data_IF_841586449073
#
_entry.id   IF_841586449073
#
_cell.length_a   1.000
_cell.length_b   1.000
_cell.length_c   1.000
_cell.angle_alpha   90.00
_cell.angle_beta   90.00
_cell.angle_gamma   90.00
#
_symmetry.space_group_name_H-M   'P 1'
#
loop_
_entity.id
_entity.type
_entity.pdbx_description
1 polymer ?
#
# COMPACT_ATOMS: atom_id res chain seq x y z
N UNK A 1 -59.71 38.08 16.38
CA UNK A 1 -58.05 38.25 16.52
C UNK A 1 -57.53 37.73 17.29
N UNK A 2 -56.48 36.72 17.80
CA UNK A 2 -55.00 36.73 17.55
C UNK A 2 -54.22 37.84 18.75
N UNK A 3 -53.52 37.42 19.39
CA UNK A 3 -52.83 36.54 19.45
C UNK A 3 -51.79 36.24 20.28
N UNK A 4 -51.19 34.94 21.17
CA UNK A 4 -50.77 34.54 22.09
C UNK A 4 -49.09 34.50 21.73
N UNK A 5 -48.95 35.42 22.64
CA UNK A 5 -47.41 35.31 22.80
C UNK A 5 -46.40 34.45 22.88
N UNK A 6 -45.77 33.57 22.74
CA UNK A 6 -44.77 32.95 22.85
C UNK A 6 -43.37 32.96 22.09
N UNK A 7 -42.81 33.21 23.08
CA UNK A 7 -41.49 33.14 22.68
C UNK A 7 -40.67 31.77 22.19
N UNK A 8 -39.68 32.25 20.75
CA UNK A 8 -39.02 31.46 20.22
C UNK A 8 -37.52 31.41 21.25
N UNK A 9 -37.61 29.85 21.40
CA UNK A 9 -36.42 29.59 22.06
C UNK A 9 -35.58 28.28 20.72
N UNK A 10 -34.48 29.01 20.21
CA UNK A 10 -33.60 28.39 19.95
C UNK A 10 -33.41 26.76 19.33
N UNK A 11 -33.47 26.56 18.48
CA UNK A 11 -32.75 25.44 17.75
C UNK A 11 -31.22 24.89 17.68
N UNK A 12 -31.34 24.31 18.65
CA UNK A 12 -29.84 23.53 19.30
C UNK A 12 -29.99 22.72 17.62
N UNK A 13 -28.45 23.09 16.98
CA UNK A 13 -27.77 22.71 15.61
C UNK A 13 -27.56 21.61 16.57
N UNK A 14 -27.95 20.45 17.09
CA UNK A 14 -27.60 18.97 17.54
C UNK A 14 -26.88 18.68 16.29
N UNK A 15 -25.41 19.04 15.61
CA UNK A 15 -24.69 18.61 14.68
C UNK A 15 -24.67 16.66 15.07
N UNK A 16 -25.39 16.33 14.37
CA UNK A 16 -25.81 14.76 14.30
C UNK A 16 -24.08 14.32 13.93
N UNK A 17 -23.31 13.71 14.10
CA UNK A 17 -22.10 13.45 14.51
C UNK A 17 -22.13 12.21 13.12
N UNK A 18 -21.14 12.82 12.07
CA UNK A 18 -22.10 11.42 11.00
C UNK A 18 -21.06 10.66 11.07
N UNK A 19 -21.61 9.59 11.51
CA UNK A 19 -21.23 8.07 11.53
C UNK A 19 -19.79 7.80 10.66
N UNK A 20 -18.28 7.35 11.17
CA UNK A 20 -17.43 7.11 10.37
C UNK A 20 -16.90 5.77 10.72
N UNK A 21 -17.64 5.22 10.14
CA UNK A 21 -17.03 3.86 10.49
C UNK A 21 -16.47 3.19 9.03
N UNK A 22 -14.73 2.40 8.71
CA UNK A 22 -14.01 1.95 7.97
C UNK A 22 -14.07 0.66 7.91
N UNK A 23 -14.54 0.18 6.80
CA UNK A 23 -13.67 -1.36 6.83
C UNK A 23 -12.51 -1.53 5.92
N UNK A 24 -11.45 -1.93 6.31
CA UNK A 24 -10.27 -2.49 5.55
C UNK A 24 -9.92 -3.69 5.34
N UNK A 25 -9.76 -4.42 3.72
CA UNK A 25 -9.40 -5.24 3.67
C UNK A 25 -7.86 -5.70 3.66
N UNK A 26 -6.86 -6.40 3.79
CA UNK A 26 -5.03 -6.09 3.94
C UNK A 26 -5.14 -5.35 4.97
N UNK A 27 -5.85 -5.36 6.35
CA UNK A 27 -5.26 -4.50 7.51
C UNK A 27 -3.88 -4.71 7.64
N UNK A 28 -3.44 -6.18 7.64
CA UNK A 28 -2.13 -6.12 8.46
C UNK A 28 -0.79 -6.10 7.73
N UNK A 29 -1.45 -5.63 6.38
CA UNK A 29 -0.69 -5.16 5.20
C UNK A 29 0.27 -3.60 5.58
N UNK A 30 1.14 -3.18 5.11
CA UNK A 30 2.23 -1.98 5.63
C UNK A 30 0.97 -0.68 4.95
N UNK A 31 0.40 -0.65 4.10
CA UNK A 31 -0.41 0.49 4.17
C UNK A 31 -2.01 0.42 5.20
N UNK A 32 -2.61 -1.00 5.51
CA UNK A 32 -3.13 -1.43 5.88
C UNK A 32 -3.01 -0.75 7.66
N UNK A 33 -2.09 -0.67 8.15
CA UNK A 33 -1.58 -0.44 9.73
C UNK A 33 -1.15 0.83 9.60
N UNK A 34 -0.79 1.36 8.51
CA UNK A 34 -0.65 2.77 8.61
C UNK A 34 -1.68 3.58 8.42
N UNK A 35 -3.09 3.07 7.69
CA UNK A 35 -4.24 3.75 7.19
C UNK A 35 -5.18 3.38 8.59
N UNK A 36 -4.73 2.28 9.13
CA UNK A 36 -5.91 2.17 10.26
C UNK A 36 -5.53 3.03 11.78
N UNK A 37 -4.11 3.38 11.58
CA UNK A 37 -3.43 4.08 12.47
C UNK A 37 -4.06 5.75 12.24
N UNK A 38 -4.52 6.22 11.17
CA UNK A 38 -4.80 7.42 10.60
C UNK A 38 -6.12 7.62 10.77
N UNK A 39 -6.84 6.65 10.34
CA UNK A 39 -8.21 6.40 10.84
C UNK A 39 -8.70 6.84 11.99
N UNK A 40 -7.82 5.70 13.05
CA UNK A 40 -8.74 5.87 14.57
C UNK A 40 -8.31 7.30 14.97
N UNK A 41 -6.69 7.76 14.69
CA UNK A 41 -6.93 9.20 15.37
C UNK A 41 -7.57 10.46 14.83
N UNK A 42 -8.44 9.78 13.97
CA UNK A 42 -9.70 11.14 13.12
C UNK A 42 -10.89 10.43 13.71
N UNK A 43 -10.95 9.69 14.42
CA UNK A 43 -11.92 9.29 15.21
C UNK A 43 -12.93 8.38 14.66
N UNK A 44 -12.19 7.35 13.75
CA UNK A 44 -12.90 6.81 13.17
C UNK A 44 -13.20 5.61 13.52
N UNK A 45 -14.61 4.75 14.13
CA UNK A 45 -14.23 3.20 14.13
C UNK A 45 -13.65 2.22 12.58
N UNK A 46 -12.63 1.61 13.06
CA UNK A 46 -12.11 0.62 12.06
C UNK A 46 -12.57 -0.38 12.19
N UNK A 47 -12.99 -1.39 11.42
CA UNK A 47 -13.07 -2.81 11.29
C UNK A 47 -11.94 -3.27 10.08
N UNK A 48 -11.43 -4.38 10.30
CA UNK A 48 -10.17 -5.26 9.70
C UNK A 48 -10.84 -6.27 9.26
N UNK A 49 -10.44 -6.76 8.16
CA UNK A 49 -10.68 -8.57 7.48
C UNK A 49 -9.13 -8.91 7.67
N UNK A 50 -8.95 -10.19 8.35
CA UNK A 50 -7.84 -10.74 8.19
C UNK A 50 -8.12 -12.35 8.04
N UNK A 51 -6.93 -13.18 7.57
CA UNK A 51 -6.82 -14.44 6.79
C UNK A 51 -6.68 -15.41 8.07
N UNK A 52 -7.49 -16.42 8.24
CA UNK A 52 -6.86 -17.08 9.28
C UNK A 52 -5.95 -17.74 9.13
N UNK A 53 -4.97 -17.77 9.72
CA UNK A 53 -3.53 -18.14 10.09
C UNK A 53 -3.47 -19.49 10.64
N UNK A 54 -2.39 -20.53 11.10
CA UNK A 54 -2.00 -21.24 11.61
C UNK A 54 -1.16 -20.74 12.88
N UNK A 55 -0.67 -19.49 12.64
CA UNK A 55 0.64 -18.34 12.88
C UNK A 55 -0.32 -16.90 13.55
N UNK A 56 0.35 -16.21 14.21
CA UNK A 56 0.09 -15.00 14.59
C UNK A 56 0.48 -13.98 13.22
N UNK A 57 -0.67 -12.73 12.55
CA UNK A 57 0.02 -12.43 11.39
C UNK A 57 -0.59 -11.07 11.20
N UNK A 58 -0.64 -10.51 12.67
CA UNK A 58 -0.81 -9.24 13.38
C UNK A 58 0.22 -8.33 13.85
N UNK A 59 1.28 -8.83 13.72
CA UNK A 59 2.17 -7.85 14.45
C UNK A 59 2.61 -6.10 13.84
N UNK A 60 2.25 -6.10 12.40
CA UNK A 60 1.78 -4.67 12.12
C UNK A 60 0.95 -3.85 12.99
N UNK A 61 -0.02 -4.14 13.09
CA UNK A 61 -1.89 -3.63 13.84
C UNK A 61 -1.36 -4.39 15.80
N UNK A 62 -0.81 -4.97 16.13
CA UNK A 62 -0.77 -5.30 16.97
C UNK A 62 -0.78 -4.01 18.56
N UNK A 63 -0.23 -2.94 18.27
CA UNK A 63 0.04 -2.01 19.43
C UNK A 63 -1.63 -1.21 19.16
N UNK A 64 -2.19 -1.55 18.34
CA UNK A 64 -3.42 -0.60 18.50
C UNK A 64 -4.83 -1.41 19.02
N UNK A 65 -4.39 -3.09 19.97
CA UNK A 65 -5.62 -3.46 20.44
C UNK A 65 -5.16 -2.68 21.76
N UNK A 66 -6.24 -2.08 22.81
CA UNK A 66 -6.26 -1.48 24.18
C UNK A 66 -5.29 -2.73 24.97
N UNK A 67 -5.76 -4.07 24.67
CA UNK A 67 -5.09 -4.70 25.23
C UNK A 67 -4.15 -5.65 24.33
N UNK A 68 -2.93 -5.38 23.72
CA UNK A 68 -1.96 -6.03 22.87
C UNK A 68 -1.89 -7.52 22.96
N UNK A 69 -1.39 -7.91 24.63
CA UNK A 69 -0.60 -8.90 24.87
C UNK A 69 -2.17 -10.09 25.02
N UNK A 70 -3.12 -9.84 25.41
CA UNK A 70 -4.40 -10.58 24.88
C UNK A 70 -5.49 -10.44 23.50
N UNK A 71 -4.55 -9.96 22.53
CA UNK A 71 -5.10 -9.21 21.15
C UNK A 71 -6.68 -8.85 21.62
N UNK A 72 -7.15 -8.43 22.54
CA UNK A 72 -8.34 -7.65 22.97
C UNK A 72 -8.59 -6.09 22.94
N UNK A 73 -9.21 -6.19 22.40
CA UNK A 73 -10.09 -4.42 22.30
C UNK A 73 -11.26 -4.55 23.47
N UNK A 74 -11.21 -3.30 24.49
CA UNK A 74 -12.34 -2.94 25.27
C UNK A 74 -13.19 -1.90 24.42
N UNK A 75 -12.44 -1.39 24.18
CA UNK A 75 -12.86 0.43 22.92
C UNK A 75 -13.71 -0.54 21.73
N UNK A 76 -14.90 -0.19 21.55
CA UNK A 76 -15.56 -0.35 20.50
C UNK A 76 -14.60 0.41 18.65
N UNK A 77 -13.75 0.79 19.28
CA UNK A 77 -13.04 1.50 18.11
C UNK A 77 -12.40 0.73 16.92
N UNK A 78 -11.90 -0.19 17.50
CA UNK A 78 -10.98 -1.24 16.51
C UNK A 78 -11.46 -2.89 16.53
N UNK A 79 -11.73 -3.49 15.57
CA UNK A 79 -12.36 -4.70 15.59
C UNK A 79 -11.87 -5.17 14.27
N UNK A 80 -11.70 -6.86 14.38
CA UNK A 80 -11.03 -7.79 13.12
C UNK A 80 -11.86 -8.46 13.43
N UNK A 81 -11.82 -9.23 11.62
CA UNK A 81 -13.29 -9.84 11.46
C UNK A 81 -12.34 -11.30 10.43
N UNK A 82 -12.51 -12.70 10.46
CA UNK A 82 -12.18 -13.51 9.83
C UNK A 82 -13.03 -13.34 8.39
N UNK A 83 -12.15 -13.35 7.34
CA UNK A 83 -12.64 -13.22 6.15
C UNK A 83 -11.30 -13.19 5.11
N UNK A 84 -12.11 -14.19 3.78
CA UNK A 84 -10.85 -13.68 2.65
C UNK A 84 -11.77 -13.20 1.27
N UNK A 85 -10.69 -12.52 0.63
CA UNK A 85 -11.16 -11.70 -0.76
C UNK A 85 -11.79 -13.12 -1.71
N UNK A 86 -11.27 -14.56 -1.15
CA UNK A 86 -12.12 -15.48 -2.03
C UNK A 86 -13.84 -16.11 -1.53
N UNK A 87 -13.45 -15.35 -0.67
CA UNK A 87 -15.22 -16.21 0.25
C UNK A 87 -16.65 -15.08 0.28
N UNK A 88 -17.17 -14.96 -0.86
CA UNK A 88 -18.21 -13.87 -1.16
C UNK A 88 -19.06 -13.93 0.29
N UNK A 89 -20.03 -15.34 1.03
CA UNK A 89 -20.43 -15.34 2.08
C UNK A 89 -19.37 -14.59 3.17
N UNK A 90 -18.26 -14.73 3.23
CA UNK A 90 -17.77 -14.00 4.70
C UNK A 90 -18.04 -12.48 4.29
N UNK A 91 -17.37 -12.30 3.00
CA UNK A 91 -17.65 -10.78 2.48
C UNK A 91 -18.86 -10.06 3.08
N UNK A 92 -19.91 -10.67 2.36
CA UNK A 92 -21.49 -10.21 2.90
C UNK A 92 -21.92 -10.02 4.18
N UNK A 93 -22.04 -10.95 5.09
CA UNK A 93 -21.62 -10.85 6.29
C UNK A 93 -21.52 -10.13 7.00
N UNK A 94 -19.90 -9.93 6.61
CA UNK A 94 -18.84 -8.82 7.26
C UNK A 94 -19.54 -7.08 7.17
N UNK A 95 -19.65 -6.83 5.29
CA UNK A 95 -20.66 -5.72 5.28
C UNK A 95 -21.74 -5.44 5.71
N UNK A 96 -22.55 -6.57 5.75
CA UNK A 96 -24.30 -6.74 6.40
C UNK A 96 -23.66 -6.13 7.93
N UNK A 97 -22.72 -7.15 8.64
CA UNK A 97 -22.71 -6.36 10.33
C UNK A 97 -22.01 -5.51 10.36
N UNK A 98 -21.32 -5.03 9.46
CA UNK A 98 -20.70 -3.67 10.00
C UNK A 98 -21.32 -2.00 9.69
N UNK A 99 -21.56 -2.43 8.30
CA UNK A 99 -23.00 -1.61 8.01
C UNK A 99 -21.72 0.07 7.66
N UNK A 100 -19.95 -0.24 6.97
CA UNK A 100 -19.14 0.65 7.03
C UNK A 100 -19.88 1.76 6.18
N UNK A 101 -19.05 3.07 6.10
CA UNK A 101 -19.31 4.22 5.57
C UNK A 101 -18.17 4.85 4.21
N UNK A 102 -17.32 3.89 4.52
CA UNK A 102 -15.63 3.97 3.71
C UNK A 102 -15.39 2.32 3.74
N UNK A 103 -14.97 2.17 2.44
CA UNK A 103 -14.20 0.82 2.43
C UNK A 103 -13.39 0.64 1.64
N UNK A 104 -12.36 0.62 2.32
CA UNK A 104 -10.65 0.22 1.84
C UNK A 104 -10.44 -0.78 1.47
N UNK A 105 -10.11 -1.35 -0.21
CA UNK A 105 -9.36 -2.31 -0.44
C UNK A 105 -8.32 -2.36 -0.77
N UNK A 106 -7.46 -2.78 0.56
CA UNK A 106 -5.80 -3.16 -0.04
C UNK A 106 -5.51 -4.02 0.08
N UNK A 107 -6.24 -5.59 0.22
CA UNK A 107 -5.90 -6.78 0.39
C UNK A 107 -6.01 -7.46 -1.15
N UNK A 108 -4.56 -7.91 -1.38
CA UNK A 108 -3.81 -8.49 -2.42
C UNK A 108 -2.97 -9.62 -2.53
N UNK A 109 -2.55 -10.43 -3.57
CA UNK A 109 -1.13 -11.09 -3.66
C UNK A 109 -0.04 -10.03 -4.10
N UNK A 110 0.08 -9.24 -3.21
CA UNK A 110 0.85 -7.79 -4.06
C UNK A 110 2.57 -8.57 -4.73
N UNK A 111 3.15 -9.49 -4.81
CA UNK A 111 4.15 -9.59 -4.95
C UNK A 111 4.43 -9.96 -6.60
N UNK A 112 5.04 -9.10 -7.17
CA UNK A 112 4.93 -9.03 -8.65
C UNK A 112 6.12 -10.25 -9.43
N UNK A 113 7.25 -10.90 -8.54
CA UNK A 113 7.46 -11.64 -9.26
C UNK A 113 7.04 -13.24 -8.87
N UNK A 114 6.14 -13.28 -7.54
CA UNK A 114 5.34 -14.94 -7.29
C UNK A 114 4.20 -14.74 -8.10
N UNK A 115 3.53 -13.42 -8.88
CA UNK A 115 2.45 -13.70 -9.26
C UNK A 115 2.58 -14.61 -11.13
N UNK A 116 3.85 -14.50 -11.30
CA UNK A 116 4.52 -15.68 -12.49
C UNK A 116 4.17 -16.86 -11.89
N UNK A 117 4.37 -17.48 -10.59
CA UNK A 117 4.58 -18.93 -10.23
C UNK A 117 3.08 -18.86 -9.49
N UNK A 118 2.30 -17.79 -9.12
CA UNK A 118 0.84 -18.38 -8.39
C UNK A 118 -0.19 -17.21 -8.99
N UNK A 119 -0.56 -17.20 -10.77
CA UNK A 119 -1.44 -16.67 -11.54
C UNK A 119 -2.76 -16.59 -11.44
N UNK A 120 -3.00 -17.78 -11.16
CA UNK A 120 -4.64 -17.89 -10.65
C UNK A 120 -5.12 -17.31 -9.49
N UNK A 121 -4.03 -17.75 -8.19
CA UNK A 121 -4.57 -17.43 -7.44
C UNK A 121 -4.25 -15.59 -7.31
N UNK A 122 -3.48 -14.88 -8.16
CA UNK A 122 -3.10 -13.35 -8.05
C UNK A 122 -4.77 -12.91 -8.85
N UNK A 123 -4.95 -13.37 -9.89
CA UNK A 123 -6.39 -12.93 -10.38
C UNK A 123 -7.40 -13.28 -9.60
N UNK A 124 -7.58 -14.52 -8.64
CA UNK A 124 -8.41 -14.29 -7.75
C UNK A 124 -9.23 -14.01 -6.41
N UNK A 125 -7.76 -13.21 -6.18
CA UNK A 125 -7.61 -12.38 -5.08
C UNK A 125 -7.70 -11.16 -5.54
N UNK A 126 -7.00 -10.35 -6.52
CA UNK A 126 -6.55 -9.09 -6.81
C UNK A 126 -7.51 -8.73 -8.01
N UNK A 127 -8.45 -9.46 -8.77
CA UNK A 127 -9.45 -8.96 -9.65
C UNK A 127 -10.30 -9.35 -8.81
N UNK A 128 -10.55 -10.96 -9.11
CA UNK A 128 -12.22 -11.26 -9.15
C UNK A 128 -12.14 -10.92 -7.63
N UNK A 129 -11.60 -11.01 -6.19
CA UNK A 129 -12.03 -10.37 -5.26
C UNK A 129 -12.46 -9.26 -5.10
N UNK A 130 -12.41 -8.39 -6.02
CA UNK A 130 -12.52 -6.35 -6.12
C UNK A 130 -13.91 -6.86 -6.44
N UNK A 131 -14.30 -7.80 -7.30
CA UNK A 131 -15.73 -7.34 -7.62
C UNK A 131 -16.15 -8.33 -6.58
N UNK A 132 -16.17 -9.39 -6.33
CA UNK A 132 -16.83 -9.52 -5.37
C UNK A 132 -17.12 -8.74 -3.62
N UNK A 133 -16.36 -8.14 -3.62
CA UNK A 133 -16.52 -6.99 -2.88
C UNK A 133 -17.00 -6.01 -3.03
N UNK A 134 -17.21 -5.44 -4.07
CA UNK A 134 -18.49 -4.67 -5.12
C UNK A 134 -19.91 -4.84 -5.09
N UNK A 135 -19.45 -6.45 -5.04
CA UNK A 135 -21.09 -6.89 -5.39
C UNK A 135 -21.85 -7.86 -3.59
N UNK A 136 -20.73 -7.50 -2.75
CA UNK A 136 -21.52 -7.75 -1.92
C UNK A 136 -22.15 -6.02 -0.90
N UNK A 137 -21.28 -5.20 -1.36
CA UNK A 137 -21.29 -3.69 -0.73
C UNK A 137 -23.23 -3.66 -1.61
N UNK A 138 -22.87 -4.16 -3.15
CA UNK A 138 -24.67 -3.67 -3.32
C UNK A 138 -25.62 -4.88 -3.33
N UNK A 139 -25.44 -6.04 -2.57
CA UNK A 139 -26.04 -7.19 -2.49
C UNK A 139 -26.84 -6.75 -0.50
N UNK A 140 -25.82 -5.89 -0.31
CA UNK A 140 -26.64 -5.18 1.21
C UNK A 140 -26.99 -4.15 1.08
N UNK A 141 -27.55 -3.69 -0.18
CA UNK A 141 -28.01 -2.61 -0.71
C UNK A 141 -27.59 -1.22 -0.04
N UNK A 142 -25.88 -0.97 -0.48
CA UNK A 142 -24.76 0.07 0.63
C UNK A 142 -24.54 0.66 -0.65
N UNK A 143 -24.80 0.49 -1.49
CA UNK A 143 -24.12 1.07 -2.84
C UNK A 143 -24.25 2.54 -3.40
N UNK A 144 -25.31 3.21 -2.78
CA UNK A 144 -25.74 4.57 -2.36
C UNK A 144 -25.42 5.52 -1.20
N UNK A 145 -24.47 4.60 -0.31
CA UNK A 145 -24.01 4.79 0.93
C UNK A 145 -23.10 5.06 1.68
N UNK A 146 -22.23 3.85 0.74
CA UNK A 146 -20.71 3.42 1.36
C UNK A 146 -19.61 4.15 0.02
N UNK A 147 -18.78 4.94 0.25
CA UNK A 147 -17.64 5.18 -0.15
C UNK A 147 -16.60 4.06 -0.28
N UNK A 148 -15.89 3.77 -1.60
CA UNK A 148 -15.18 3.03 -2.23
C UNK A 148 -14.23 2.88 -2.69
N UNK A 149 -12.86 2.40 -2.02
CA UNK A 149 -11.33 3.01 -2.17
C UNK A 149 -10.86 1.51 -2.63
N UNK A 150 -10.03 1.76 -4.13
CA UNK A 150 -9.59 0.67 -5.04
C UNK A 150 -7.63 0.97 -4.64
N UNK A 151 -7.16 0.16 -3.91
CA UNK A 151 -5.78 0.30 -4.18
C UNK A 151 -5.19 -0.28 -5.95
N UNK A 152 -5.60 0.87 -6.64
CA UNK A 152 -4.42 0.29 -7.83
C UNK A 152 -2.94 0.20 -7.96
N UNK A 153 -2.62 0.45 -8.92
CA UNK A 153 -0.94 0.38 -9.37
C UNK A 153 -0.17 1.33 -10.32
N UNK A 154 0.58 1.76 -10.26
CA UNK A 154 1.73 2.04 -11.47
C UNK A 154 2.11 1.04 -11.85
N UNK A 155 2.31 -0.32 -11.54
CA UNK A 155 2.26 -1.66 -12.27
C UNK A 155 1.17 -1.69 -13.39
N UNK A 156 0.10 -1.26 -13.65
CA UNK A 156 -0.94 -1.38 -14.74
C UNK A 156 -0.20 -0.39 -15.90
N UNK A 157 0.68 0.25 -15.56
CA UNK A 157 1.48 1.29 -16.98
C UNK A 157 2.15 0.25 -17.46
N UNK A 158 3.26 -1.13 -16.90
CA UNK A 158 4.40 -1.63 -17.28
C UNK A 158 5.05 -1.00 -18.18
N UNK A 159 4.62 -1.50 -19.47
CA UNK A 159 5.54 -0.79 -20.50
C UNK A 159 4.85 0.57 -21.19
N UNK A 160 5.27 1.04 -20.27
CA UNK A 160 5.25 2.41 -20.44
C UNK A 160 5.31 3.25 -21.64
N UNK A 161 4.02 3.95 -21.96
CA UNK A 161 3.91 5.06 -23.28
C UNK A 161 4.32 6.24 -22.96
N UNK A 162 4.31 6.93 -22.15
CA UNK A 162 4.45 8.32 -21.91
C UNK A 162 5.00 8.71 -21.01
N UNK A 163 5.87 9.39 -20.36
CA UNK A 163 6.90 9.83 -19.04
C UNK A 163 6.51 11.37 -18.99
N UNK A 164 5.97 11.74 -18.00
CA UNK A 164 5.67 10.93 -16.43
C UNK A 164 4.21 10.68 -16.48
N UNK A 165 4.11 9.23 -16.07
CA UNK A 165 2.20 9.09 -16.38
C UNK A 165 1.41 9.14 -15.37
N UNK A 166 0.01 9.79 -16.25
CA UNK A 166 -0.77 10.48 -15.37
C UNK A 166 -1.49 9.33 -15.62
N UNK A 167 -3.35 10.28 -15.01
CA UNK A 167 -4.38 9.28 -14.96
C UNK A 167 -4.51 8.86 -16.36
N UNK A 168 -4.31 9.51 -17.63
CA UNK A 168 -4.52 9.47 -18.82
C UNK A 168 -3.81 8.83 -19.44
N UNK A 169 -2.57 8.35 -19.24
CA UNK A 169 -1.37 7.41 -19.58
C UNK A 169 -2.19 5.90 -19.99
N UNK A 170 -1.81 5.56 -21.27
CA UNK A 170 -2.37 4.10 -21.19
C UNK A 170 -1.99 3.07 -20.56
N UNK A 171 -2.61 1.96 -20.17
CA UNK A 171 -2.36 0.96 -19.69
C UNK A 171 -1.66 0.10 -20.45
N UNK A 172 -0.25 -0.69 -19.94
CA UNK A 172 0.21 -1.98 -20.47
C UNK A 172 0.79 -2.82 -19.89
N UNK A 173 -0.55 -3.48 -18.78
CA UNK A 173 0.48 -4.11 -17.76
C UNK A 173 1.49 -5.50 -18.46
N UNK A 174 2.58 -5.68 -17.76
CA UNK A 174 3.56 -6.61 -17.88
C UNK A 174 3.65 -7.80 -16.79
N UNK A 175 3.07 -7.96 -16.25
CA UNK A 175 2.73 -9.32 -14.96
C UNK A 175 1.28 -9.52 -14.89
N UNK A 176 1.18 -11.06 -14.04
CA UNK A 176 -0.29 -11.17 -14.22
C UNK A 176 -0.78 -10.75 -13.12
N UNK A 177 0.01 -9.57 -12.38
CA UNK A 177 -0.21 -8.92 -10.84
C UNK A 177 -0.90 -7.64 -11.93
N UNK A 178 -0.04 -7.10 -12.45
CA UNK A 178 -0.48 -6.16 -13.19
C UNK A 178 -1.64 -6.30 -13.97
N UNK A 179 -1.91 -7.28 -15.12
CA UNK A 179 -2.98 -7.43 -15.48
C UNK A 179 -4.70 -8.05 -14.85
N UNK A 180 -4.45 -8.66 -13.30
CA UNK A 180 -5.81 -8.62 -11.77
C UNK A 180 -5.72 -7.16 -11.48
N UNK A 181 -4.54 -6.02 -11.07
CA UNK A 181 -5.16 -5.14 -11.20
C UNK A 181 -6.00 -4.02 -11.70
N UNK A 182 -5.19 -4.36 -13.17
CA UNK A 182 -6.13 -3.87 -14.49
C UNK A 182 -7.32 -3.95 -14.62
N UNK A 183 -7.71 -5.24 -14.44
CA UNK A 183 -8.84 -5.45 -14.12
C UNK A 183 -10.18 -4.92 -12.81
N UNK A 184 -9.06 -4.94 -11.74
CA UNK A 184 -9.84 -4.60 -10.65
C UNK A 184 -10.02 -2.72 -10.90
N UNK A 185 -9.24 -1.87 -11.48
CA UNK A 185 -9.76 -0.71 -11.71
C UNK A 185 -10.37 -0.35 -12.89
N UNK A 186 -10.64 -0.81 -14.00
CA UNK A 186 -12.04 -1.28 -14.79
C UNK A 186 -13.13 -1.82 -14.05
N UNK A 187 -13.71 -2.60 -13.45
CA UNK A 187 -14.40 -2.94 -12.44
C UNK A 187 -14.95 -2.07 -11.60
N UNK A 188 -13.99 -1.25 -10.85
CA UNK A 188 -14.48 0.21 -9.86
C UNK A 188 -14.70 0.94 -10.80
N UNK A 189 -14.34 1.59 -12.03
CA UNK A 189 -14.97 2.66 -12.85
C UNK A 189 -16.22 2.03 -13.70
N UNK A 190 -16.75 0.82 -14.20
CA UNK A 190 -17.90 -0.02 -14.08
C UNK A 190 -19.06 0.33 -13.00
N UNK A 191 -18.56 0.14 -11.37
CA UNK A 191 -19.85 0.25 -10.79
C UNK A 191 -20.04 1.45 -10.37
N UNK A 192 -18.84 2.50 -10.11
CA UNK A 192 -18.76 4.04 -10.57
C UNK A 192 -20.08 4.24 -11.96
N UNK A 193 -20.22 4.10 -12.76
CA UNK A 193 -20.50 4.69 -14.04
C UNK A 193 -22.09 3.75 -14.01
N UNK A 194 -21.94 2.53 -13.85
CA UNK A 194 -23.62 2.01 -14.61
C UNK A 194 -23.90 1.72 -12.83
N UNK A 195 -23.81 1.90 -11.78
CA UNK A 195 -24.35 2.29 -10.44
C UNK A 195 -24.43 3.16 -9.83
N UNK A 196 -23.47 4.28 -10.37
CA UNK A 196 -23.42 5.51 -9.55
C UNK A 196 -22.68 5.78 -8.07
N UNK A 197 -21.99 4.54 -8.09
CA UNK A 197 -21.22 3.84 -6.64
C UNK A 197 -20.35 5.44 -6.71
N UNK A 198 -19.80 5.79 -5.31
CA UNK A 198 -18.47 6.66 -4.85
C UNK A 198 -17.41 5.29 -5.03
N UNK A 199 -17.27 5.42 -5.80
CA UNK A 199 -16.05 4.47 -6.00
C UNK A 199 -14.27 4.95 -6.87
N UNK A 200 -13.80 5.06 -6.15
CA UNK A 200 -12.20 5.98 -6.79
C UNK A 200 -10.89 4.64 -6.92
N UNK A 201 -10.63 5.15 -7.64
CA UNK A 201 -9.07 4.43 -7.83
C UNK A 201 -7.54 5.03 -7.20
N UNK A 202 -7.28 5.14 -6.54
CA UNK A 202 -5.82 5.57 -6.33
C UNK A 202 -4.80 4.67 -6.92
N UNK A 203 -4.40 5.25 -8.26
CA UNK A 203 -3.09 4.54 -9.18
C UNK A 203 -1.81 5.19 -8.15
N UNK A 204 -1.03 4.20 -7.18
CA UNK A 204 -0.04 4.69 -6.35
C UNK A 204 1.34 4.45 -7.00
N UNK A 205 1.94 5.03 -7.13
CA UNK A 205 3.01 4.73 -7.51
C UNK A 205 3.98 3.71 -6.42
N UNK A 206 5.27 3.08 -6.44
CA UNK A 206 5.93 2.55 -5.45
C UNK A 206 6.20 3.67 -4.13
N UNK A 207 5.57 2.74 -2.97
CA UNK A 207 5.82 3.37 -1.26
C UNK A 207 6.30 2.34 -0.54
N UNK A 208 7.24 3.03 0.44
CA UNK A 208 7.95 2.18 1.11
C UNK A 208 8.08 2.78 2.51
N UNK A 209 8.27 1.61 3.58
CA UNK A 209 8.25 2.39 5.39
C UNK A 209 9.00 0.81 5.41
N UNK A 210 9.55 1.45 7.21
CA UNK A 210 9.95 -0.01 7.85
C UNK A 210 9.01 -0.88 8.14
N UNK A 211 7.74 -0.66 7.76
CA UNK A 211 6.63 -2.09 7.93
C UNK A 211 6.49 -3.03 6.74
N UNK A 212 7.26 -2.63 5.03
CA UNK A 212 7.45 -3.14 3.88
C UNK A 212 7.91 -4.36 4.32
N UNK A 213 6.92 -5.20 3.38
CA UNK A 213 7.32 -6.66 3.58
C UNK A 213 9.08 -7.08 2.63
N UNK A 214 9.32 -8.11 3.53
CA UNK A 214 11.00 -8.36 3.14
C UNK A 214 11.47 -9.05 1.98
N UNK A 215 10.53 -9.00 1.36
CA UNK A 215 10.48 -10.14 0.04
C UNK A 215 10.83 -9.03 -1.07
N UNK A 216 10.70 -7.69 -0.86
CA UNK A 216 10.28 -5.91 -1.68
C UNK A 216 12.14 -5.68 -1.93
N UNK A 217 11.87 -4.90 -2.80
CA UNK A 217 13.77 -5.30 -3.17
C UNK A 217 14.41 -4.05 -1.80
N UNK A 218 13.54 -2.49 -1.56
CA UNK A 218 13.72 -1.58 -0.55
C UNK A 218 14.39 -2.69 0.86
N UNK A 219 13.27 -3.10 1.28
CA UNK A 219 13.35 -3.61 2.59
C UNK A 219 14.35 -4.70 2.25
N UNK A 220 14.18 -5.73 1.76
CA UNK A 220 15.74 -6.26 0.93
C UNK A 220 16.59 -5.84 0.92
N UNK A 221 17.03 -4.26 0.77
CA UNK A 221 18.71 -3.88 0.71
C UNK A 221 18.54 -3.44 2.41
N UNK A 222 17.76 -3.12 3.05
CA UNK A 222 17.82 -2.43 3.93
C UNK A 222 18.05 -3.32 5.17
N UNK A 223 17.23 -4.92 5.00
CA UNK A 223 17.70 -6.10 6.22
C UNK A 223 19.36 -6.09 6.43
N UNK A 224 20.03 -6.57 4.66
CA UNK A 224 20.54 -6.40 4.15
C UNK A 224 21.86 -5.71 4.64
N UNK A 225 21.41 -4.80 4.76
CA UNK A 225 22.64 -3.74 5.45
C UNK A 225 22.77 -3.83 6.69
N UNK A 226 21.51 -4.21 7.35
CA UNK A 226 21.72 -4.50 9.08
C UNK A 226 22.57 -5.60 9.26
N UNK A 227 21.61 -6.56 8.78
CA UNK A 227 22.50 -7.31 8.83
C UNK A 227 23.91 -7.81 8.25
N UNK A 228 24.46 -7.07 7.42
CA UNK A 228 26.01 -7.24 6.95
C UNK A 228 26.76 -6.44 8.31
N UNK A 229 26.34 -5.43 8.56
CA UNK A 229 27.03 -4.87 9.38
C UNK A 229 27.24 -5.08 11.07
N UNK A 230 26.13 -5.92 11.37
CA UNK A 230 26.11 -6.69 12.42
C UNK A 230 26.74 -8.07 12.13
N UNK A 231 27.39 -8.22 10.91
CA UNK A 231 27.96 -9.80 10.81
C UNK A 231 27.29 -10.80 10.73
N UNK A 232 26.14 -10.82 10.67
CA UNK A 232 25.07 -11.87 10.26
C UNK A 232 24.85 -11.80 9.04
N UNK A 233 24.96 -11.71 8.18
CA UNK A 233 25.03 -12.17 6.71
C UNK A 233 26.39 -11.49 6.02
N UNK A 234 26.78 -11.98 4.73
CA UNK A 234 28.42 -12.22 4.17
C UNK A 234 27.75 -10.97 3.38
N UNK A 235 26.90 -11.25 2.06
CA UNK A 235 26.56 -10.27 1.47
C UNK A 235 25.21 -10.43 0.91
N UNK A 236 24.42 -9.25 -0.12
CA UNK A 236 23.11 -9.09 -0.48
C UNK A 236 23.29 -9.96 -2.22
N UNK A 237 22.33 -10.38 -2.68
CA UNK A 237 22.20 -10.80 -3.83
C UNK A 237 20.87 -9.93 -4.54
N UNK A 238 20.70 -9.19 -5.53
CA UNK A 238 20.28 -8.41 -6.15
C UNK A 238 19.38 -8.83 -7.43
N UNK A 239 18.32 -8.47 -8.31
CA UNK A 239 18.56 -8.53 -9.74
C UNK A 239 18.85 -7.60 -10.31
N UNK A 240 18.23 -6.81 -11.36
CA UNK A 240 18.54 -5.96 -12.36
C UNK A 240 18.35 -4.23 -11.35
N UNK A 241 19.55 -3.80 -11.38
CA UNK A 241 19.83 -2.73 -10.58
C UNK A 241 19.66 -1.17 -10.97
N UNK A 242 19.95 -1.25 -12.37
CA UNK A 242 19.46 -0.36 -13.15
C UNK A 242 17.49 -0.01 -13.47
N UNK A 243 16.45 -1.09 -13.17
CA UNK A 243 15.58 -0.52 -12.90
C UNK A 243 15.58 0.29 -11.90
N UNK A 244 14.61 1.48 -12.23
CA UNK A 244 14.27 3.03 -12.04
C UNK A 244 12.98 2.98 -11.60
N UNK A 245 12.30 3.13 -10.51
CA UNK A 245 11.42 3.58 -9.92
C UNK A 245 10.94 4.86 -8.88
N UNK A 246 9.63 5.30 -9.16
CA UNK A 246 9.27 6.31 -7.99
C UNK A 246 9.09 6.07 -6.86
N UNK A 247 9.49 6.12 -5.75
CA UNK A 247 9.42 5.94 -4.51
C UNK A 247 9.42 6.88 -3.07
N UNK A 248 8.14 6.74 -2.19
CA UNK A 248 7.38 7.56 -1.91
C UNK A 248 7.32 6.82 -0.54
N UNK A 249 7.04 7.49 0.69
CA UNK A 249 6.73 6.92 1.67
C UNK A 249 5.75 6.44 2.32
N UNK A 250 5.18 5.76 2.56
CA UNK A 250 4.19 4.75 2.70
C UNK A 250 3.06 5.87 4.24
N UNK A 251 3.21 6.62 4.72
CA UNK A 251 2.52 7.40 5.52
C UNK A 251 1.71 8.30 4.91
N UNK A 252 2.96 9.09 3.63
CA UNK A 252 2.09 10.31 2.79
C UNK A 252 0.83 9.42 2.03
N UNK A 253 0.78 8.14 1.71
CA UNK A 253 0.40 7.93 0.40
C UNK A 253 -0.89 7.13 1.33
N UNK A 254 -1.35 6.71 2.33
CA UNK A 254 -2.56 6.39 3.53
C UNK A 254 -3.23 8.04 3.56
N UNK A 255 -2.50 8.91 3.50
CA UNK A 255 -3.16 10.22 3.58
C UNK A 255 -3.75 10.54 2.12
N UNK A 256 -3.02 10.26 1.15
CA UNK A 256 -4.07 10.83 -0.11
C UNK A 256 -5.20 9.69 -0.27
N UNK A 257 -4.91 8.20 0.17
CA UNK A 257 -6.08 7.30 0.14
C UNK A 257 -7.08 7.77 0.85
N UNK A 258 -7.11 8.76 2.13
CA UNK A 258 -8.15 9.15 2.89
C UNK A 258 -8.93 10.50 2.37
N UNK A 259 -7.72 11.02 1.81
CA UNK A 259 -8.32 12.25 1.10
C UNK A 259 -9.15 12.29 -0.29
N UNK A 260 -8.67 11.34 -0.81
CA UNK A 260 -9.66 10.98 -2.27
C UNK A 260 -11.04 10.60 -1.70
N UNK A 261 -10.98 9.75 -0.66
CA UNK A 261 -12.67 9.43 -0.22
C UNK A 261 -12.94 10.49 0.30
N UNK A 262 -12.82 11.92 0.63
CA UNK A 262 -13.32 12.70 0.80
C UNK A 262 -13.84 13.80 -0.01
N UNK A 263 -13.87 13.69 -1.73
CA UNK A 263 -14.38 13.89 -2.56
C UNK A 263 -15.95 14.03 -2.28
N UNK A 264 -16.45 14.97 -3.17
CA UNK A 264 -17.76 15.14 -3.18
C UNK A 264 -18.06 14.09 -4.07
N UNK A 265 -17.26 14.08 -5.42
CA UNK A 265 -17.47 13.55 -6.29
C UNK A 265 -16.51 12.28 -6.75
N UNK A 266 -16.75 10.89 -6.96
CA UNK A 266 -15.51 9.63 -6.74
C UNK A 266 -14.68 9.94 -8.26
N UNK A 267 -13.35 9.64 -8.39
CA UNK A 267 -12.61 10.33 -9.35
C UNK A 267 -11.40 9.39 -8.99
N UNK A 268 -10.41 9.01 -9.99
CA UNK A 268 -9.28 8.37 -10.03
C UNK A 268 -7.85 9.61 -10.11
N UNK A 269 -6.53 9.09 -9.34
CA UNK A 269 -5.74 9.67 -9.24
C UNK A 269 -4.37 9.12 -9.13
N UNK A 270 -3.77 9.56 -9.69
CA UNK A 270 -1.92 9.31 -9.86
C UNK A 270 -1.62 10.16 -8.56
N UNK A 271 -0.87 8.94 -7.63
CA UNK A 271 -0.42 9.38 -6.53
C UNK A 271 1.12 8.88 -6.48
N UNK A 272 2.32 9.86 -6.24
CA UNK A 272 3.48 9.94 -6.85
C UNK A 272 4.27 10.90 -6.22
N UNK A 273 5.66 10.72 -5.99
CA UNK A 273 6.61 11.72 -6.00
C UNK A 273 7.20 12.48 -7.21
N UNK A 274 7.43 11.99 -8.28
CA UNK A 274 7.75 12.78 -9.45
C UNK A 274 9.12 12.45 -9.55
N UNK A 275 9.68 11.58 -8.93
CA UNK A 275 10.98 11.10 -8.75
C UNK A 275 11.45 9.72 -9.01
N UNK A 276 12.33 9.68 -9.69
CA UNK A 276 12.64 8.46 -10.49
C UNK A 276 14.20 8.05 -9.90
N UNK A 277 14.24 7.17 -9.23
CA UNK A 277 15.85 6.20 -8.77
C UNK A 277 15.91 4.99 -9.18
N UNK A 278 17.29 4.41 -9.30
CA UNK A 278 17.43 3.18 -9.48
C UNK A 278 17.70 2.39 -8.25
N UNK A 279 17.55 0.87 -8.58
CA UNK A 279 17.74 -0.14 -7.41
C UNK A 279 19.59 0.44 -6.79
N UNK A 280 20.25 0.32 -7.86
CA UNK A 280 21.75 1.12 -7.37
C UNK A 280 21.42 1.93 -6.77
N UNK A 281 20.95 3.02 -6.98
CA UNK A 281 20.77 4.77 -5.86
C UNK A 281 20.51 3.93 -5.03
N UNK A 282 19.44 3.54 -4.37
CA UNK A 282 19.05 2.82 -3.53
C UNK A 282 19.97 2.17 -2.58
N UNK A 283 20.12 1.03 -3.19
CA UNK A 283 22.26 0.57 -2.75
C UNK A 283 23.00 1.24 -1.98
N UNK A 284 23.52 2.15 -3.11
CA UNK A 284 24.39 3.53 -3.09
C UNK A 284 23.91 4.06 -1.46
N UNK A 285 22.97 4.26 -1.57
CA UNK A 285 22.05 5.39 -0.64
C UNK A 285 22.22 4.63 0.93
N UNK A 286 22.48 3.26 0.57
CA UNK A 286 21.80 2.38 2.19
C UNK A 286 23.06 1.96 2.43
N UNK A 287 23.88 1.27 1.68
CA UNK A 287 25.25 0.96 1.97
C UNK A 287 26.47 1.94 2.16
N UNK A 288 26.43 3.27 1.22
CA UNK A 288 27.97 4.06 0.77
C UNK A 288 28.58 2.70 0.05
N UNK A 289 28.19 2.11 -0.93
CA UNK A 289 28.66 0.95 -1.39
C UNK A 289 28.90 1.22 -2.84
N UNK A 290 30.45 1.97 -3.39
CA UNK A 290 30.14 2.29 -4.99
C UNK A 290 30.15 0.83 -5.69
N UNK A 291 29.90 0.67 -6.97
CA UNK A 291 29.68 -0.45 -7.53
C UNK A 291 30.56 -0.39 -9.27
N UNK A 292 30.80 -1.65 -9.85
CA UNK A 292 31.65 -1.67 -10.79
C UNK A 292 31.00 -3.11 -11.78
N UNK A 293 31.00 -2.85 -12.88
CA UNK A 293 30.81 -4.00 -13.81
C UNK A 293 29.64 -3.40 -14.40
N UNK A 294 28.83 -4.42 -15.06
CA UNK A 294 27.28 -3.78 -15.67
C UNK A 294 26.37 -5.57 -15.72
N UNK A 295 25.12 -5.51 -15.76
CA UNK A 295 24.38 -6.36 -15.89
C UNK A 295 24.69 -7.68 -14.78
N UNK A 296 24.67 -9.21 -15.08
CA UNK A 296 25.42 -10.33 -14.51
C UNK A 296 26.49 -10.12 -13.67
N UNK A 297 27.45 -9.50 -14.26
CA UNK A 297 28.55 -9.36 -13.81
C UNK A 297 29.31 -7.79 -12.43
N UNK A 298 27.60 -7.54 -12.08
CA UNK A 298 27.95 -6.17 -11.70
C UNK A 298 27.88 -6.87 -10.01
N UNK A 299 29.27 -6.01 -9.65
CA UNK A 299 29.01 -5.97 -8.14
C UNK A 299 29.54 -4.84 -7.41
N UNK A 300 28.94 -4.82 -6.07
CA UNK A 300 28.67 -3.43 -5.26
C UNK A 300 30.32 -4.18 -3.86
N UNK A 301 31.53 -2.75 -3.60
CA UNK A 301 32.41 -3.11 -2.78
C UNK A 301 32.21 -2.27 -1.70
N UNK A 302 32.47 -2.79 -0.52
CA UNK A 302 32.48 -2.21 0.57
C UNK A 302 33.92 -0.77 0.43
N UNK A 303 33.23 0.52 0.51
CA UNK A 303 33.82 1.70 0.05
C UNK A 303 34.83 1.82 1.29
N UNK A 304 34.81 1.45 2.58
CA UNK A 304 35.92 1.22 3.64
C UNK A 304 37.17 0.20 3.07
N UNK A 305 36.58 -0.61 2.77
CA UNK A 305 38.32 -1.97 2.32
C UNK A 305 39.20 -0.97 1.34
N UNK A 306 39.92 -0.35 1.74
CA UNK A 306 41.26 -0.17 0.75
C UNK A 306 41.93 -1.48 0.45
N UNK A 307 41.96 -2.23 0.34
CA UNK A 307 43.00 -3.46 0.00
C UNK A 307 42.85 -3.62 -1.36
N UNK A 308 43.95 -4.73 -2.32
CA UNK A 308 43.89 -4.83 -3.36
C UNK A 308 42.72 -5.54 -3.60
N UNK A 309 42.06 -6.18 -2.98
CA UNK A 309 40.64 -7.34 -3.35
C UNK A 309 39.64 -6.96 -2.63
N UNK A 310 39.02 -5.36 -2.43
CA UNK A 310 38.07 -5.53 -1.65
C UNK A 310 36.73 -5.99 -1.28
N UNK A 311 36.52 -6.49 -0.11
CA UNK A 311 35.05 -7.47 0.25
C UNK A 311 33.97 -6.41 -0.81
N UNK A 312 33.49 -7.69 -1.53
CA UNK A 312 31.79 -7.60 -2.16
C UNK A 312 30.77 -7.86 -1.50
N UNK A 313 30.39 -6.55 -1.13
CA UNK A 313 29.12 -6.75 -0.37
C UNK A 313 27.51 -6.74 -1.04
N UNK A 314 27.68 -6.74 -2.47
CA UNK A 314 26.30 -6.29 -3.34
C UNK A 314 26.78 -7.58 -4.44
N UNK A 315 26.14 -8.16 -5.27
CA UNK A 315 25.90 -9.38 -6.40
C UNK A 315 24.86 -9.50 -7.09
N UNK A 316 24.97 -9.42 -8.21
CA UNK A 316 23.50 -9.77 -9.07
C UNK A 316 23.15 -11.19 -9.15
N UNK A 317 21.75 -11.85 -9.15
CA UNK A 317 21.73 -13.11 -9.29
C UNK A 317 20.73 -13.41 -10.39
N UNK A 318 20.87 -13.85 -11.35
CA UNK A 318 19.87 -14.10 -12.29
C UNK A 318 18.32 -14.86 -11.93
N UNK A 319 18.19 -15.40 -10.78
CA UNK A 319 17.24 -15.85 -9.91
C UNK A 319 16.42 -14.79 -9.72
N UNK A 320 16.18 -13.62 -9.47
CA UNK A 320 15.79 -11.96 -9.23
C UNK A 320 15.45 -11.55 -9.88
N UNK A 321 15.65 -11.90 -11.65
CA UNK A 321 15.06 -11.48 -12.84
C UNK A 321 13.95 -11.51 -12.83
N UNK A 322 12.72 -10.96 -13.45
CA UNK A 322 11.36 -11.32 -13.98
C UNK A 322 11.24 -11.67 -15.58
N UNK A 323 10.37 -12.64 -15.69
CA UNK A 323 10.21 -12.93 -17.14
C UNK A 323 9.85 -11.68 -18.16
N UNK A 324 9.04 -10.76 -17.47
CA UNK A 324 9.11 -9.41 -18.28
C UNK A 324 9.13 -8.42 -16.82
N UNK A 325 10.17 -7.26 -17.11
CA UNK A 325 10.51 -6.55 -16.13
C UNK A 325 9.60 -5.34 -16.67
N UNK A 326 9.25 -4.12 -15.61
CA UNK A 326 9.19 -2.91 -15.94
C UNK A 326 10.59 -2.37 -15.22
N UNK A 327 11.09 -1.57 -16.89
CA UNK A 327 11.92 -0.79 -16.62
C UNK A 327 12.12 0.46 -15.81
N UNK A 328 11.10 1.64 -16.05
CA UNK A 328 10.54 2.73 -15.25
C UNK A 328 9.61 3.34 -15.05
N UNK A 329 9.22 3.51 -14.11
CA UNK A 329 8.28 4.35 -13.72
C UNK A 329 8.47 5.95 -12.68
N UNK A 330 7.39 6.72 -13.52
CA UNK A 330 7.93 8.06 -12.82
C UNK A 330 6.34 8.40 -12.86
N UNK A 331 5.52 8.75 -11.62
CA UNK A 331 4.20 9.34 -12.00
C UNK A 331 4.17 11.27 -11.89
N UNK A 332 3.27 11.65 -12.31
CA UNK A 332 3.04 13.14 -11.90
C UNK A 332 1.26 12.98 -11.13
N UNK A 333 1.64 13.82 -10.16
CA UNK A 333 0.73 13.68 -9.50
C UNK A 333 0.25 14.96 -9.17
N UNK A 334 0.03 16.25 -10.36
CA UNK A 334 -0.08 17.33 -10.18
C UNK A 334 -1.89 17.32 -10.08
N UNK A 335 -2.50 16.00 -10.69
CA UNK A 335 -3.95 16.33 -10.08
C UNK A 335 -4.41 16.15 -8.38
N UNK A 336 -3.31 15.20 -7.72
CA UNK A 336 -3.65 15.26 -6.65
C UNK A 336 -3.57 16.04 -5.81
N UNK A 337 -2.26 17.25 -6.46
CA UNK A 337 -1.80 18.17 -5.44
C UNK A 337 -3.03 19.51 -5.96
N UNK A 338 -3.52 19.79 -7.31
CA UNK A 338 -4.39 20.78 -7.32
C UNK A 338 -5.90 20.25 -6.90
N UNK A 339 -6.32 18.88 -6.94
CA UNK A 339 -7.78 18.86 -6.34
C UNK A 339 -7.36 18.37 -4.74
N UNK A 340 -6.50 17.50 -4.30
CA UNK A 340 -6.80 17.41 -3.22
C UNK A 340 -5.73 18.21 -2.16
N UNK A 341 -4.98 18.70 -2.73
CA UNK A 341 -3.75 19.52 -1.79
C UNK A 341 -2.62 18.99 -1.61
N UNK A 342 -2.52 17.46 -1.94
CA UNK A 342 -1.99 16.61 -1.70
C UNK A 342 -0.21 16.66 -2.20
N UNK A 343 0.98 16.59 -1.77
CA UNK A 343 1.95 16.27 -1.97
C UNK A 343 2.65 15.62 -1.12
N UNK A 344 3.88 14.45 -1.70
CA UNK A 344 4.93 14.09 -0.71
C UNK A 344 5.72 14.85 0.17
N UNK A 345 5.91 14.13 1.68
CA UNK A 345 6.20 15.05 2.37
C UNK A 345 7.47 14.24 2.74
N UNK A 346 7.73 13.13 2.51
CA UNK A 346 9.63 12.74 2.97
C UNK A 346 10.15 12.69 1.30
N UNK A 347 11.50 12.78 1.84
CA UNK A 347 12.60 12.97 0.62
C UNK A 347 13.13 11.56 0.50
N UNK A 348 13.50 11.03 -1.02
CA UNK A 348 14.27 9.88 -1.06
C UNK A 348 15.25 9.48 -0.09
N UNK A 349 16.01 10.13 0.10
CA UNK A 349 17.19 10.08 1.26
C UNK A 349 16.30 9.95 2.89
N UNK A 350 15.79 10.35 3.34
CA UNK A 350 14.96 10.16 4.51
C UNK A 350 14.74 9.29 4.51
N UNK A 351 13.74 8.47 3.43
CA UNK A 351 13.02 7.68 3.78
C UNK A 351 14.08 6.33 3.72
N UNK A 352 15.25 6.11 2.49
CA UNK A 352 16.30 5.42 3.08
C UNK A 352 17.02 5.06 4.40
N UNK A 353 17.08 6.47 4.62
CA UNK A 353 17.87 6.65 5.97
C UNK A 353 16.79 5.73 7.65
N UNK A 354 15.45 6.02 7.42
CA UNK A 354 14.33 5.70 8.50
C UNK A 354 14.13 4.09 8.37
N UNK A 355 14.51 3.62 7.02
CA UNK A 355 14.30 2.12 6.72
C UNK A 355 15.34 2.08 7.18
N UNK A 356 16.75 1.94 7.08
CA UNK A 356 17.78 1.52 7.62
C UNK A 356 18.30 1.64 9.19
N UNK A 357 17.69 2.71 9.51
CA UNK A 357 17.94 2.66 11.05
C UNK A 357 16.63 1.78 11.98
N UNK A 358 15.55 1.54 11.42
CA UNK A 358 14.56 0.94 11.50
C UNK A 358 14.94 -0.66 11.74
N UNK A 359 15.31 -1.00 10.78
CA UNK A 359 16.27 -2.60 10.04
C UNK A 359 17.34 -2.83 11.17
N UNK A 360 18.40 -1.81 11.74
CA UNK A 360 19.35 -2.05 11.88
C UNK A 360 18.86 -2.18 13.95
N UNK A 361 17.73 -1.55 14.68
CA UNK A 361 17.22 -1.75 15.55
C UNK A 361 16.85 -2.80 15.62
N UNK A 362 15.68 -3.35 14.66
CA UNK A 362 15.39 -4.82 14.74
C UNK A 362 16.46 -5.89 15.02
N UNK A 363 17.40 -5.38 13.81
CA UNK A 363 18.33 -6.91 13.97
C UNK A 363 19.28 -6.72 15.32
N UNK A 364 19.50 -5.50 15.70
CA UNK A 364 20.41 -6.31 16.99
C UNK A 364 19.60 -6.17 18.21
N UNK A 365 17.78 -6.03 17.87
CA UNK A 365 17.38 -6.70 19.40
C UNK A 365 16.75 -8.54 18.66
N UNK A 366 16.54 -8.63 17.54
CA UNK A 366 16.37 -10.03 16.96
C UNK A 366 16.97 -10.42 15.77
N UNK A 367 18.41 -10.71 15.80
CA UNK A 367 18.95 -11.61 14.49
C UNK A 367 18.51 -12.23 13.56
N UNK A 368 17.05 -12.78 14.29
CA UNK A 368 16.46 -13.58 13.42
C UNK A 368 15.17 -12.63 12.80
N UNK A 369 14.55 -11.75 13.15
CA UNK A 369 14.01 -11.12 12.49
C UNK A 369 13.50 -10.90 10.93
#
# INVERSE_FOLDING_TARGET
MANADVSKSSDGDVSISKRRVALLTGITGQDGSYLAELLLSKGYQVHGIIRRASTFNTSRIEHLYDHPQSHTSTTSMFKLHYGDMTDSSSLVKIIQSVQPTEVYNLAAQSHVKVSFDLAEYTAEVDAVGTLRLLDAIKTCGLEKSIRFYQASTSEMYGEVREVPQTEKTPFYPRSPYGVAKLYAYWICINYREAYGMHACNGILFNHESPRRGENFVTRKITRAVAKIVLGQQERLELGNLDAKRDWGHAKDYVEAMHAIMQLDKPDDFVIATGEARSVREFVVAAFACPGAGAGLDEVGYDAKDTSDNPRVLVCVNPKYFRPSEVEFLLGDASKAKQRLGWSPKYSFEQLVKEMVDADMQLMKRNPMA
#
